data_IF_551004557744
#
_entry.id   IF_551004557744
#
_cell.length_a   1.000
_cell.length_b   1.000
_cell.length_c   1.000
_cell.angle_alpha   90.00
_cell.angle_beta   90.00
_cell.angle_gamma   90.00
#
_symmetry.space_group_name_H-M   'P 1'
#
loop_
_entity.id
_entity.type
_entity.pdbx_description
1 polymer ?
#
# COMPACT_ATOMS: atom_id res chain seq x y z
N UNK A 1 -32.53 -14.53 3.77
CA UNK A 1 -33.20 -12.94 3.99
C UNK A 1 -32.32 -11.90 4.60
N UNK A 2 -31.10 -11.68 4.38
CA UNK A 2 -30.46 -10.47 5.58
C UNK A 2 -29.48 -10.39 5.16
N UNK A 3 -29.68 -9.72 4.13
CA UNK A 3 -28.87 -8.42 3.48
C UNK A 3 -27.28 -7.97 4.44
N UNK A 4 -26.23 -8.83 3.92
CA UNK A 4 -24.88 -8.36 4.56
C UNK A 4 -24.54 -7.82 3.46
N UNK A 5 -24.72 -7.21 2.03
CA UNK A 5 -24.54 -6.28 1.30
C UNK A 5 -24.10 -4.88 1.62
N UNK A 6 -24.75 -4.27 2.81
CA UNK A 6 -24.69 -3.24 3.20
C UNK A 6 -23.81 -2.42 3.75
N UNK A 7 -22.85 -3.42 4.29
CA UNK A 7 -21.63 -3.05 5.58
C UNK A 7 -20.19 -3.12 4.73
N UNK A 8 -20.54 -3.03 2.72
CA UNK A 8 -19.12 -2.70 2.34
C UNK A 8 -19.50 -1.39 1.34
N UNK A 9 -20.19 -0.46 1.97
CA UNK A 9 -20.71 1.20 1.72
C UNK A 9 -20.68 1.93 3.24
N UNK A 10 -19.64 2.28 3.39
CA UNK A 10 -19.20 3.49 4.11
C UNK A 10 -17.66 3.56 5.10
N UNK A 11 -16.66 3.26 4.16
CA UNK A 11 -15.65 3.68 5.24
C UNK A 11 -14.18 4.19 4.77
N UNK A 12 -14.42 5.75 3.96
CA UNK A 12 -13.42 6.14 3.15
C UNK A 12 -12.07 6.18 3.89
N UNK A 13 -11.87 5.48 5.07
CA UNK A 13 -10.96 5.14 6.12
C UNK A 13 -10.44 3.71 6.04
N UNK A 14 -11.02 2.27 5.21
CA UNK A 14 -11.03 1.04 5.91
C UNK A 14 -10.26 0.55 3.96
N UNK A 15 -9.02 0.36 4.25
CA UNK A 15 -8.61 -0.88 2.98
C UNK A 15 -8.69 -1.76 3.84
N UNK A 16 -9.35 -2.56 2.46
CA UNK A 16 -9.29 -4.01 2.65
C UNK A 16 -8.51 -5.15 2.62
N UNK A 17 -8.01 -4.97 3.64
CA UNK A 17 -6.49 -5.71 4.39
C UNK A 17 -6.57 -7.05 4.91
N UNK A 18 -5.81 -7.70 4.33
CA UNK A 18 -5.67 -9.74 4.85
C UNK A 18 -4.85 -9.90 5.26
N UNK A 19 -4.92 -10.28 6.43
CA UNK A 19 -3.43 -10.68 7.23
C UNK A 19 -2.81 -11.93 6.38
N UNK A 20 -1.51 -12.25 6.11
CA UNK A 20 -1.02 -13.01 5.39
C UNK A 20 -1.15 -14.39 6.60
N UNK A 21 -1.34 -15.56 6.38
CA UNK A 21 -0.85 -16.70 6.85
C UNK A 21 0.85 -17.13 7.19
N UNK A 22 1.18 -15.73 8.05
CA UNK A 22 2.91 -15.77 8.28
C UNK A 22 2.94 -14.99 9.61
N UNK A 23 4.15 -14.84 9.96
CA UNK A 23 4.20 -14.21 11.19
C UNK A 23 3.90 -12.40 10.78
N UNK A 24 4.98 -12.85 9.80
CA UNK A 24 4.58 -10.70 9.25
C UNK A 24 3.74 -10.51 8.20
N UNK A 25 2.98 -9.49 7.85
CA UNK A 25 2.61 -9.21 6.34
C UNK A 25 1.22 -8.87 6.28
N UNK A 26 0.92 -8.29 5.20
CA UNK A 26 -0.83 -8.50 5.12
C UNK A 26 -0.39 -8.00 3.55
N UNK A 27 -1.72 -8.96 3.00
CA UNK A 27 -2.24 -8.25 1.48
C UNK A 27 -3.26 -6.92 1.49
N UNK A 28 -3.13 -5.64 0.46
CA UNK A 28 -4.37 -5.23 0.64
C UNK A 28 -4.79 -4.77 -1.23
N UNK A 29 -5.79 -5.24 -0.98
CA UNK A 29 -7.07 -5.03 -2.53
C UNK A 29 -7.61 -3.78 -2.58
N UNK A 30 -8.23 -3.46 -3.76
CA UNK A 30 -9.00 -2.31 -4.12
C UNK A 30 -7.84 -1.29 -4.47
N UNK A 31 -6.95 -0.92 -4.33
CA UNK A 31 -6.06 -0.11 -4.59
C UNK A 31 -5.41 -0.18 -6.23
N UNK A 32 -5.36 1.17 -6.65
CA UNK A 32 -4.80 1.14 -8.54
C UNK A 32 -3.54 2.37 -7.67
N UNK A 33 -2.26 1.66 -7.74
CA UNK A 33 -0.82 2.13 -7.47
C UNK A 33 -0.10 2.76 -8.59
N UNK A 34 -1.31 2.93 -10.14
CA UNK A 34 -0.54 3.55 -11.11
C UNK A 34 -0.94 4.70 -11.32
N UNK A 35 -1.90 5.86 -10.22
CA UNK A 35 -2.26 6.83 -9.80
C UNK A 35 -1.81 7.58 -8.60
N UNK A 36 -1.51 8.59 -8.51
CA UNK A 36 -1.58 9.40 -7.32
C UNK A 36 -2.84 8.79 -6.33
N UNK A 37 -2.38 8.37 -5.10
CA UNK A 37 -3.10 8.33 -3.90
C UNK A 37 -4.12 9.41 -3.17
N UNK A 38 -4.82 9.22 -2.77
CA UNK A 38 -5.43 10.54 -1.18
C UNK A 38 -4.79 10.28 -0.55
N UNK A 39 -4.59 11.31 0.27
CA UNK A 39 -3.58 11.87 1.21
C UNK A 39 -3.57 10.51 2.78
N UNK A 40 -5.34 10.40 2.82
CA UNK A 40 -5.88 9.68 3.47
C UNK A 40 -5.78 7.97 3.54
N UNK A 41 -5.29 8.19 2.27
CA UNK A 41 -5.17 6.26 1.78
C UNK A 41 -3.84 6.17 1.58
N UNK A 42 -2.52 6.86 1.79
CA UNK A 42 -1.04 6.54 2.00
C UNK A 42 -0.85 6.89 3.42
N UNK A 43 -1.99 7.33 4.18
CA UNK A 43 -1.79 7.28 6.05
C UNK A 43 -2.42 6.20 6.41
N UNK A 44 -3.42 5.79 5.93
CA UNK A 44 -3.64 4.27 5.92
C UNK A 44 -2.67 3.09 5.75
N UNK A 45 -1.92 3.20 4.90
CA UNK A 45 -1.09 2.23 4.16
C UNK A 45 0.26 2.27 5.16
N UNK A 46 0.21 3.60 5.20
CA UNK A 46 1.60 3.66 6.34
C UNK A 46 1.43 3.23 7.61
N UNK A 47 0.00 3.41 7.56
CA UNK A 47 -0.10 2.85 9.86
C UNK A 47 -0.45 1.10 9.44
N UNK A 48 -0.73 0.68 8.13
CA UNK A 48 -1.16 -0.71 8.00
C UNK A 48 0.42 -1.42 7.48
N UNK A 49 1.81 -0.57 6.92
CA UNK A 49 3.06 -0.56 6.91
C UNK A 49 3.55 -1.20 8.62
N UNK A 50 3.27 -0.35 9.29
CA UNK A 50 3.82 -0.16 10.65
C UNK A 50 3.44 -1.27 11.37
N UNK A 51 2.22 -1.52 11.65
CA UNK A 51 1.63 -2.59 11.99
C UNK A 51 1.83 -4.21 11.88
N UNK A 52 1.85 -4.22 10.55
CA UNK A 52 2.39 -5.68 9.37
C UNK A 52 3.36 -5.90 8.94
N UNK A 53 4.50 -4.78 9.24
CA UNK A 53 6.07 -4.95 8.41
C UNK A 53 6.33 -5.23 7.17
N UNK A 54 5.17 -5.83 6.33
CA UNK A 54 5.38 -6.46 5.02
C UNK A 54 4.11 -6.24 4.39
N UNK A 55 3.71 -5.33 3.48
CA UNK A 55 2.26 -5.22 2.41
C UNK A 55 2.55 -5.63 1.52
N UNK A 56 1.78 -6.89 0.88
CA UNK A 56 1.57 -6.94 -0.77
C UNK A 56 0.24 -7.07 -1.37
N UNK A 57 0.90 -5.94 -2.73
CA UNK A 57 -0.39 -5.46 -3.47
C UNK A 57 -0.37 -6.36 -4.90
N UNK A 58 -1.36 -7.32 -4.80
CA UNK A 58 -1.57 -7.77 -5.86
C UNK A 58 -2.09 -7.09 -7.46
N UNK A 59 -1.43 -7.76 -8.44
CA UNK A 59 -2.31 -7.58 -9.82
C UNK A 59 -1.48 -6.33 -10.41
N UNK A 60 -0.45 -5.53 -9.85
CA UNK A 60 -0.25 -4.52 -10.26
C UNK A 60 0.21 -4.38 -11.10
N UNK A 61 0.38 -3.84 -12.18
CA UNK A 61 1.24 -3.56 -13.45
C UNK A 61 1.97 -2.09 -13.57
N UNK A 62 3.22 -1.81 -12.79
CA UNK A 62 3.93 -0.96 -12.72
C UNK A 62 4.77 -0.42 -13.83
N UNK A 63 4.65 0.46 -14.78
CA UNK A 63 5.93 1.18 -15.16
C UNK A 63 7.68 1.47 -14.25
N UNK A 64 8.45 1.38 -14.71
CA UNK A 64 9.81 1.97 -13.21
C UNK A 64 9.04 3.47 -12.58
N UNK A 65 8.95 4.34 -13.60
CA UNK A 65 8.29 6.04 -13.35
C UNK A 65 6.77 5.28 -12.63
N UNK A 66 5.69 4.86 -12.75
CA UNK A 66 5.07 4.84 -11.81
C UNK A 66 5.19 4.13 -10.25
N UNK A 67 5.92 2.91 -10.37
CA UNK A 67 6.75 2.25 -9.18
C UNK A 67 7.78 3.65 -8.51
N UNK A 68 8.15 4.42 -9.25
CA UNK A 68 9.14 5.77 -8.10
C UNK A 68 8.07 6.29 -7.45
N UNK A 69 6.70 6.68 -8.64
CA UNK A 69 5.62 7.99 -8.17
C UNK A 69 5.11 7.04 -6.77
N UNK A 70 4.64 6.34 -7.08
CA UNK A 70 4.40 5.41 -5.89
C UNK A 70 5.11 5.18 -4.04
N UNK A 71 6.48 5.09 -4.91
CA UNK A 71 7.07 5.13 -3.41
C UNK A 71 7.44 6.82 -2.81
N UNK A 72 7.45 7.37 -3.76
CA UNK A 72 7.65 8.44 -3.31
C UNK A 72 6.38 9.20 -2.36
N UNK A 73 5.07 8.32 -2.56
CA UNK A 73 3.58 9.06 -2.03
C UNK A 73 3.97 8.60 -0.44
N UNK A 74 5.24 7.47 -0.16
CA UNK A 74 5.26 7.59 0.88
C UNK A 74 6.45 7.62 1.79
N UNK A 75 7.10 8.67 1.19
CA UNK A 75 8.37 9.49 1.86
C UNK A 75 9.62 9.26 0.69
N UNK A 76 10.29 10.52 1.34
CA UNK A 76 11.36 10.52 0.45
C UNK A 76 12.58 9.37 -0.14
N UNK A 77 12.65 9.24 -1.54
CA UNK A 77 13.34 7.87 -2.14
C UNK A 77 15.04 8.29 -1.63
N UNK A 78 15.52 7.55 -1.02
CA UNK A 78 16.39 7.09 -0.23
C UNK A 78 17.76 7.29 -1.93
N UNK A 79 19.18 7.95 -1.75
CA UNK A 79 19.67 8.52 -2.33
C UNK A 79 20.80 7.42 -2.50
N UNK A 80 21.03 6.77 -3.69
CA UNK A 80 22.18 5.92 -4.34
C UNK A 80 23.21 5.91 -3.32
N UNK A 81 24.09 5.55 -2.18
CA UNK A 81 25.09 5.64 -2.04
C UNK A 81 26.13 5.07 -2.77
N UNK A 82 26.96 5.41 -3.62
CA UNK A 82 27.91 5.08 -4.49
C UNK A 82 28.95 4.59 -2.92
N UNK A 83 29.81 3.24 -3.43
CA UNK A 83 30.42 3.10 -2.45
C UNK A 83 31.57 4.01 -3.27
N UNK A 84 32.57 4.75 -2.19
CA UNK A 84 33.76 5.49 -2.68
C UNK A 84 34.50 4.70 -3.42
N UNK A 85 34.97 5.14 -4.41
CA UNK A 85 36.05 4.56 -5.55
C UNK A 85 36.79 4.56 -4.44
N UNK A 86 37.56 3.93 -3.80
CA UNK A 86 38.85 3.90 -2.97
C UNK A 86 40.19 3.69 -4.43
#
# INVERSE_FOLDING_TARGET
MEDKTKEIMTNLNTLDLTKLHAPLGAEICGLDLTAQLPAPTVGAILSAWYKHQVLVFRDQKLSPQQLVDFTTQLGEPGRPRMPSQA
#
